data_IF_351551722419
#
_entry.id   IF_351551722419
#
_cell.length_a   1.000
_cell.length_b   1.000
_cell.length_c   1.000
_cell.angle_alpha   90.00
_cell.angle_beta   90.00
_cell.angle_gamma   90.00
#
_symmetry.space_group_name_H-M   'P 1'
#
loop_
_entity.id
_entity.type
_entity.pdbx_description
1 polymer ?
#
# COMPACT_ATOMS: atom_id res chain seq x y z
N UNK A 1 13.99 -5.56 17.90
CA UNK A 1 13.05 -6.20 16.51
C UNK A 1 14.10 -6.23 15.44
N UNK A 2 13.78 -7.09 14.27
CA UNK A 2 14.80 -7.57 13.20
C UNK A 2 14.82 -6.38 12.40
N UNK A 3 16.22 -6.22 12.18
CA UNK A 3 16.20 -5.42 10.97
C UNK A 3 15.58 -5.97 9.45
N UNK A 4 14.63 -6.83 9.59
CA UNK A 4 14.19 -6.96 7.98
C UNK A 4 13.34 -6.66 8.27
N UNK A 5 12.34 -5.97 6.99
CA UNK A 5 11.42 -5.64 6.73
C UNK A 5 10.58 -6.93 6.02
N UNK A 6 9.44 -7.57 6.90
CA UNK A 6 8.16 -8.17 6.38
C UNK A 6 7.23 -8.57 5.80
N UNK A 7 6.44 -8.25 5.26
CA UNK A 7 5.58 -8.47 4.49
C UNK A 7 4.60 -9.56 4.83
N UNK A 8 3.27 -9.02 5.11
CA UNK A 8 2.01 -10.38 6.31
C UNK A 8 1.58 -11.22 4.64
N UNK A 9 1.95 -12.46 4.91
CA UNK A 9 1.04 -12.96 4.02
C UNK A 9 -0.43 -12.68 3.61
N UNK A 10 -0.67 -13.16 2.32
CA UNK A 10 -2.04 -12.43 2.02
C UNK A 10 -3.13 -12.80 2.30
N UNK A 11 -3.22 -14.17 2.92
CA UNK A 11 -4.39 -14.95 3.32
C UNK A 11 -4.22 -14.52 4.87
N UNK A 12 -3.40 -14.45 5.96
CA UNK A 12 -3.45 -13.49 7.10
C UNK A 12 -3.32 -12.15 7.19
N UNK A 13 -3.48 -11.32 6.17
CA UNK A 13 -3.69 -10.19 5.94
C UNK A 13 -5.12 -9.60 5.64
N UNK A 14 -5.68 -10.67 5.27
CA UNK A 14 -7.30 -10.47 4.60
C UNK A 14 -8.48 -11.21 6.07
N UNK A 15 -7.46 -12.44 6.19
CA UNK A 15 -8.39 -12.57 7.52
C UNK A 15 -7.78 -12.07 8.71
N UNK A 16 -6.72 -11.56 9.05
CA UNK A 16 -6.45 -10.23 9.98
C UNK A 16 -7.36 -9.55 10.28
N UNK A 17 -7.48 -8.69 9.30
CA UNK A 17 -8.11 -7.33 8.86
C UNK A 17 -9.35 -7.34 8.92
N UNK A 18 -10.23 -8.24 8.21
CA UNK A 18 -11.64 -8.74 8.70
C UNK A 18 -12.54 -8.85 9.79
N UNK A 19 -11.41 -9.81 10.92
CA UNK A 19 -11.50 -10.46 11.92
C UNK A 19 -11.46 -9.14 13.07
N UNK A 20 -10.24 -8.05 12.77
CA UNK A 20 -9.83 -7.29 13.84
C UNK A 20 -11.07 -6.32 13.47
N UNK A 21 -11.52 -5.86 12.19
CA UNK A 21 -12.77 -5.14 11.91
C UNK A 21 -14.17 -5.25 12.39
N UNK A 22 -14.30 -6.72 12.43
CA UNK A 22 -16.06 -7.20 13.12
C UNK A 22 -16.08 -6.96 14.59
N UNK A 23 -14.92 -7.48 15.28
CA UNK A 23 -14.73 -7.18 16.81
C UNK A 23 -14.63 -6.12 17.45
N UNK A 24 -13.93 -4.79 16.72
CA UNK A 24 -13.59 -3.94 17.29
C UNK A 24 -13.86 -2.69 16.31
N UNK A 25 -14.25 -3.07 15.33
CA UNK A 25 -13.88 -1.79 14.46
C UNK A 25 -12.79 -0.98 14.32
N UNK A 26 -11.65 -1.62 14.14
CA UNK A 26 -10.34 -1.43 13.66
C UNK A 26 -9.35 -2.25 13.10
N UNK A 27 -8.40 -1.59 12.17
CA UNK A 27 -7.51 -2.53 11.66
C UNK A 27 -6.78 -1.55 11.60
N UNK A 28 -4.96 -2.85 12.20
CA UNK A 28 -4.15 -2.69 12.86
C UNK A 28 -4.09 -1.85 13.63
N UNK A 29 -4.82 -1.73 15.20
CA UNK A 29 -4.99 -0.78 15.70
C UNK A 29 -5.76 1.29 15.25
N UNK A 30 -5.90 1.09 14.49
CA UNK A 30 -6.38 1.95 13.61
C UNK A 30 -8.07 2.14 13.63
N UNK A 31 -8.62 2.83 14.40
CA UNK A 31 -10.23 2.93 14.13
C UNK A 31 -10.65 3.75 13.04
N UNK A 32 -11.97 2.47 12.75
CA UNK A 32 -12.43 2.91 11.56
C UNK A 32 -13.00 4.84 11.41
N UNK A 33 -12.23 5.48 10.99
CA UNK A 33 -12.51 7.11 11.06
C UNK A 33 -13.90 7.75 10.24
N UNK A 34 -15.00 8.06 11.05
CA UNK A 34 -15.95 8.17 10.06
C UNK A 34 -15.80 9.70 9.63
N UNK A 35 -16.52 9.63 8.54
CA UNK A 35 -16.25 11.22 7.54
C UNK A 35 -17.53 10.95 6.69
N UNK A 36 -17.84 12.32 6.47
CA UNK A 36 -18.29 12.89 5.59
C UNK A 36 -18.06 12.40 3.90
N UNK A 37 -18.17 11.79 3.62
CA UNK A 37 -18.18 11.20 1.90
C UNK A 37 -18.47 12.45 1.09
N UNK A 38 -17.51 13.27 0.57
CA UNK A 38 -18.30 14.46 -0.48
C UNK A 38 -17.46 14.24 -1.38
N UNK A 39 -17.60 14.93 -2.53
CA UNK A 39 -17.39 14.77 -4.19
C UNK A 39 -16.33 15.73 -4.47
N UNK A 40 -14.95 15.56 -3.97
CA UNK A 40 -13.99 16.19 -4.69
C UNK A 40 -12.94 15.34 -5.93
N UNK A 41 -12.51 16.29 -6.09
CA UNK A 41 -11.41 15.90 -7.48
C UNK A 41 -10.36 16.33 -7.96
N UNK A 42 -9.33 15.23 -7.96
CA UNK A 42 -7.70 15.07 -7.34
C UNK A 42 -7.27 14.09 -9.22
N UNK A 43 -6.39 14.50 -9.53
CA UNK A 43 -6.10 14.72 -10.81
C UNK A 43 -7.10 13.85 -11.83
N UNK A 44 -7.95 14.68 -12.12
CA UNK A 44 -9.18 14.47 -12.96
C UNK A 44 -10.38 13.28 -12.60
N UNK A 45 -9.61 12.69 -11.14
CA UNK A 45 -10.84 11.85 -10.92
C UNK A 45 -11.22 11.50 -9.49
N UNK A 46 -12.59 11.36 -9.38
CA UNK A 46 -13.38 11.33 -7.66
C UNK A 46 -13.11 11.31 -6.64
N UNK A 47 -12.66 11.73 -5.80
CA UNK A 47 -12.64 11.11 -4.30
C UNK A 47 -13.47 12.10 -3.27
N UNK A 48 -13.72 10.83 -1.95
CA UNK A 48 -14.56 11.18 -1.24
C UNK A 48 -13.62 11.89 -0.31
N UNK A 49 -12.52 12.01 -0.38
CA UNK A 49 -11.25 13.17 0.99
C UNK A 49 -10.84 13.40 0.11
N UNK A 50 -9.96 14.42 0.06
CA UNK A 50 -8.49 14.77 -0.95
C UNK A 50 -7.67 14.66 0.07
N UNK A 51 -7.07 13.61 0.64
CA UNK A 51 -6.54 13.89 1.93
C UNK A 51 -5.59 11.89 1.94
N UNK A 52 -4.13 11.87 2.13
CA UNK A 52 -3.56 10.90 2.67
C UNK A 52 -2.12 10.90 2.31
N UNK A 53 -1.39 9.69 2.54
CA UNK A 53 0.23 9.63 3.07
C UNK A 53 1.04 10.05 1.75
N UNK A 54 1.96 10.99 1.82
CA UNK A 54 2.99 10.67 0.84
C UNK A 54 3.43 9.75 0.34
N UNK A 55 4.67 9.40 -0.20
CA UNK A 55 5.54 8.82 -0.22
C UNK A 55 6.47 8.36 0.60
N UNK A 56 6.91 7.45 1.30
CA UNK A 56 7.52 6.95 2.60
C UNK A 56 6.96 5.83 3.38
N UNK A 57 7.64 5.60 4.66
CA UNK A 57 7.80 4.29 5.05
C UNK A 57 6.66 3.37 5.72
N UNK A 58 5.61 4.80 5.30
CA UNK A 58 4.31 3.85 5.58
C UNK A 58 3.64 3.65 4.11
N UNK A 59 3.98 3.68 3.49
CA UNK A 59 2.99 3.37 1.58
C UNK A 59 4.06 2.14 1.18
N UNK A 60 4.85 1.50 2.09
CA UNK A 60 5.34 0.58 1.66
C UNK A 60 4.73 -0.92 1.54
N UNK A 61 4.43 -0.99 3.20
CA UNK A 61 3.24 -2.16 3.83
C UNK A 61 1.85 -2.05 3.38
N UNK A 62 1.34 -3.23 2.93
CA UNK A 62 -0.20 -3.77 2.68
C UNK A 62 -1.01 -2.95 3.89
N UNK A 63 -0.25 -3.59 4.93
CA UNK A 63 -1.48 -3.62 6.47
C UNK A 63 -1.03 -1.84 6.85
N UNK A 64 -0.29 -0.92 6.22
CA UNK A 64 0.05 0.56 6.59
C UNK A 64 -0.92 1.12 6.08
N UNK A 65 -0.77 0.76 4.40
CA UNK A 65 -2.38 1.27 3.62
C UNK A 65 -3.45 1.28 4.03
N UNK A 66 -3.74 -0.49 4.20
CA UNK A 66 -5.05 -0.47 5.19
C UNK A 66 -5.32 0.59 6.23
N UNK A 67 -4.74 0.47 7.09
CA UNK A 67 -4.53 1.42 8.19
C UNK A 67 -4.62 3.13 7.93
N UNK A 68 -4.40 3.53 7.40
CA UNK A 68 -4.16 4.41 6.63
C UNK A 68 -6.29 4.78 5.59
N UNK A 69 -6.43 4.04 4.99
CA UNK A 69 -7.65 3.59 4.15
C UNK A 69 -9.01 4.25 5.74
N UNK A 70 -9.07 3.53 6.72
CA UNK A 70 -9.84 3.14 7.22
C UNK A 70 -9.80 4.42 8.43
N UNK A 71 -8.89 5.22 8.27
CA UNK A 71 -8.50 6.36 8.72
C UNK A 71 -8.73 7.50 7.75
N UNK A 72 -9.45 6.98 6.65
CA UNK A 72 -10.15 8.31 5.64
C UNK A 72 -8.99 8.58 5.03
N UNK A 73 -7.82 8.33 4.32
CA UNK A 73 -7.01 8.28 3.12
C UNK A 73 -7.78 7.69 2.24
N UNK A 74 -7.50 8.72 0.82
CA UNK A 74 -8.31 8.27 -0.28
C UNK A 74 -7.03 8.62 -1.39
N UNK A 75 -6.12 9.20 -1.11
CA UNK A 75 -4.67 9.22 -1.90
C UNK A 75 -3.85 8.79 -1.11
N UNK A 76 -2.88 7.77 -1.97
CA UNK A 76 -1.65 7.01 -1.56
C UNK A 76 -0.72 7.05 -2.45
N UNK A 77 0.26 8.40 -2.28
CA UNK A 77 2.12 8.35 -3.17
C UNK A 77 2.03 7.31 -2.08
N UNK A 78 2.58 6.08 -3.19
CA UNK A 78 3.53 4.81 -3.03
C UNK A 78 4.75 4.90 -2.74
N UNK A 79 5.40 4.25 -2.04
CA UNK A 79 7.12 4.41 -1.90
C UNK A 79 7.61 4.16 -3.06
N UNK A 80 8.78 5.24 -3.40
CA UNK A 80 9.37 4.95 -4.90
C UNK A 80 10.24 4.35 -4.72
N UNK A 81 9.95 3.50 -5.80
CA UNK A 81 10.81 1.82 -6.54
C UNK A 81 11.34 2.69 -7.73
N UNK A 82 13.03 1.82 -7.63
CA UNK A 82 13.81 2.51 -8.47
C UNK A 82 14.47 1.03 -8.40
N UNK A 83 15.65 1.10 -9.63
CA UNK A 83 16.72 0.16 -9.82
C UNK A 83 17.34 -0.62 -9.01
N UNK A 84 18.34 -0.16 -8.30
CA UNK A 84 18.66 -0.06 -7.20
C UNK A 84 17.53 -0.57 -5.61
N UNK A 85 17.42 -1.62 -4.90
CA UNK A 85 16.34 -1.87 -4.27
C UNK A 85 17.04 -2.75 -2.93
N UNK A 86 16.00 -2.68 -2.10
CA UNK A 86 16.23 -3.95 -1.13
C UNK A 86 17.74 -3.87 -0.64
N UNK A 87 18.59 -5.08 0.07
CA UNK A 87 19.97 -4.71 0.48
C UNK A 87 20.92 -4.36 -0.65
N UNK A 88 20.22 -4.08 -1.65
CA UNK A 88 21.72 -3.45 -2.37
C UNK A 88 21.77 -2.05 -2.17
N UNK A 89 20.69 -1.65 -1.69
CA UNK A 89 21.02 0.58 -1.25
C UNK A 89 21.48 0.35 -0.16
N UNK A 90 21.97 -0.83 1.02
CA UNK A 90 22.95 -0.62 1.96
C UNK A 90 22.50 0.21 3.02
N UNK A 91 21.35 0.51 3.40
CA UNK A 91 20.83 1.07 4.22
C UNK A 91 21.07 0.96 5.44
N UNK A 92 21.89 2.26 5.98
CA UNK A 92 22.83 1.92 7.44
C UNK A 92 21.33 2.49 8.29
N UNK A 93 20.77 1.60 9.35
CA UNK A 93 19.91 1.60 10.39
C UNK A 93 20.89 2.41 12.23
N UNK A 94 20.11 3.19 12.64
CA UNK A 94 18.61 3.74 12.31
C UNK A 94 18.75 4.82 11.32
N UNK A 95 18.05 4.34 10.31
CA UNK A 95 17.74 5.11 9.11
C UNK A 95 17.18 6.56 8.77
N UNK A 96 16.15 6.79 9.82
CA UNK A 96 15.37 7.58 10.30
C UNK A 96 15.69 7.41 11.62
N UNK A 97 16.74 8.41 12.02
CA UNK A 97 17.00 8.36 13.81
C UNK A 97 16.30 9.58 14.26
N UNK A 98 15.91 9.71 15.78
CA UNK A 98 15.82 10.87 15.99
C UNK A 98 15.65 10.96 17.69
N UNK A 99 16.49 11.88 17.77
CA UNK A 99 16.91 12.35 19.21
C UNK A 99 15.27 12.86 19.91
N UNK A 100 14.11 13.87 19.26
CA UNK A 100 12.99 14.06 19.82
C UNK A 100 12.13 14.27 18.60
N UNK A 101 12.26 14.01 17.60
CA UNK A 101 11.08 14.46 16.15
C UNK A 101 11.84 13.15 14.76
N UNK A 102 12.30 13.87 14.20
CA UNK A 102 13.77 13.72 13.18
C UNK A 102 14.73 13.73 12.40
N UNK A 103 15.52 12.58 11.95
CA UNK A 103 16.67 12.53 11.40
C UNK A 103 16.18 11.70 10.25
N UNK A 104 16.86 11.89 8.94
CA UNK A 104 16.71 11.60 7.77
C UNK A 104 17.66 11.38 6.81
N UNK A 105 18.32 9.62 6.94
CA UNK A 105 18.79 9.16 5.85
C UNK A 105 17.52 8.10 4.92
N UNK A 106 16.61 9.19 4.22
CA UNK A 106 15.61 8.75 2.93
C UNK A 106 16.11 7.87 1.54
N UNK A 107 16.33 6.41 1.94
CA UNK A 107 16.57 5.79 0.88
C UNK A 107 15.60 5.35 0.21
N UNK A 108 15.15 4.45 -0.98
CA UNK A 108 13.83 4.25 -1.72
C UNK A 108 13.66 3.07 -0.68
N UNK A 109 12.64 2.58 -1.27
CA UNK A 109 12.11 1.17 -1.26
C UNK A 109 13.08 0.09 -0.28
N UNK A 110 12.48 -0.12 1.01
CA UNK A 110 13.67 -1.85 1.55
C UNK A 110 13.01 -2.70 0.27
N UNK A 111 12.06 -2.39 -0.07
CA UNK A 111 11.35 -3.91 -0.61
C UNK A 111 12.23 -3.65 -2.58
N UNK A 112 12.33 -5.51 -2.49
CA UNK A 112 12.47 -5.31 -3.96
C UNK A 112 11.32 -4.95 -4.82
N UNK A 113 11.32 -4.21 -5.74
CA UNK A 113 10.08 -4.21 -6.94
C UNK A 113 8.86 -5.31 -7.10
N UNK A 114 9.09 -6.52 -6.96
CA UNK A 114 8.06 -7.74 -6.97
C UNK A 114 7.46 -7.38 -5.58
N UNK A 115 8.29 -7.52 -4.53
CA UNK A 115 7.55 -7.71 -3.63
C UNK A 115 6.92 -6.60 -2.89
N UNK A 116 7.55 -4.83 -3.71
CA UNK A 116 6.56 -3.86 -3.74
C UNK A 116 5.38 -3.86 -4.66
N UNK A 117 5.69 -4.41 -5.38
CA UNK A 117 4.42 -5.13 -6.32
C UNK A 117 2.84 -5.95 -5.93
N UNK A 118 3.42 -7.03 -4.80
CA UNK A 118 2.90 -7.59 -4.44
C UNK A 118 2.06 -6.85 -3.41
N UNK A 119 2.40 -6.13 -2.22
CA UNK A 119 2.48 -5.23 -1.04
C UNK A 119 1.39 -4.67 -1.94
N UNK A 120 1.64 -3.97 -3.41
CA UNK A 120 -0.01 -3.10 -3.08
C UNK A 120 -1.08 -3.49 -3.84
N UNK A 121 -0.78 -4.95 -4.38
CA UNK A 121 -2.03 -5.75 -4.97
C UNK A 121 -2.73 -6.08 -3.75
N UNK A 122 -2.35 -6.32 -2.65
CA UNK A 122 -2.46 -6.69 -1.28
C UNK A 122 -3.50 -6.11 -0.85
N UNK A 123 -2.77 -4.30 -0.91
CA UNK A 123 -3.78 -3.24 -0.12
C UNK A 123 -4.50 -3.01 -1.33
N UNK A 124 -4.62 -2.98 -2.46
CA UNK A 124 -5.72 -2.71 -3.44
C UNK A 124 -7.18 -3.31 -3.75
N UNK A 125 -6.67 -4.67 -3.53
CA UNK A 125 -7.59 -6.04 -3.31
C UNK A 125 -8.49 -5.87 -2.15
N UNK A 126 -7.90 -5.57 -1.16
CA UNK A 126 -9.04 -5.37 0.68
C UNK A 126 -8.89 -4.20 0.51
N UNK A 127 -8.61 -2.78 -0.08
CA UNK A 127 -9.40 -1.66 0.19
C UNK A 127 -10.74 -1.86 -0.43
N UNK A 128 -11.02 -2.50 -1.86
CA UNK A 128 -12.41 -2.50 -2.34
C UNK A 128 -12.95 -3.63 -1.34
N UNK A 129 -12.41 -4.62 -0.85
CA UNK A 129 -13.46 -5.42 0.15
C UNK A 129 -14.09 -4.28 1.52
N UNK A 130 -12.87 -3.72 1.96
CA UNK A 130 -13.46 -2.81 2.94
C UNK A 130 -14.33 -1.59 2.18
N UNK A 131 -14.57 -1.32 1.26
CA UNK A 131 -15.01 0.00 0.92
C UNK A 131 -16.38 -0.73 0.77
N UNK A 132 -16.45 -1.69 0.43
CA UNK A 132 -18.15 -2.55 0.20
C UNK A 132 -18.66 -3.07 1.94
N UNK A 133 -17.50 -3.62 2.53
CA UNK A 133 -18.37 -4.08 3.96
C UNK A 133 -18.50 -2.82 4.41
N UNK A 134 -17.81 -1.50 4.49
CA UNK A 134 -17.93 -0.50 5.09
C UNK A 134 -19.11 0.62 4.47
N UNK A 135 -19.65 0.49 3.84
CA UNK A 135 -20.24 1.15 2.96
C UNK A 135 -19.81 2.65 2.69
N UNK A 136 -18.35 2.58 2.28
CA UNK A 136 -17.65 3.57 1.56
C UNK A 136 -17.90 3.61 0.37
N UNK A 137 -17.37 4.57 -0.27
CA UNK A 137 -16.73 4.78 -1.59
C UNK A 137 -15.36 4.14 -2.01
N UNK A 138 -15.74 3.07 -3.26
CA UNK A 138 -14.09 2.87 -3.42
C UNK A 138 -13.64 3.60 -4.78
N UNK A 139 -13.22 5.26 -3.97
CA UNK A 139 -13.15 6.15 -4.56
C UNK A 139 -11.39 6.52 -4.02
N UNK A 140 -10.78 5.76 -4.24
CA UNK A 140 -8.95 5.79 -3.53
C UNK A 140 -8.20 5.93 -4.75
N UNK A 141 -6.80 6.57 -4.54
CA UNK A 141 -5.88 6.21 -5.51
C UNK A 141 -5.02 6.20 -5.13
N UNK A 142 -4.03 5.08 -6.19
CA UNK A 142 -2.57 4.99 -5.66
C UNK A 142 -1.98 5.88 -6.94
N UNK A 143 -0.58 6.80 -6.31
CA UNK A 143 -0.34 7.82 -6.99
C UNK A 143 1.13 7.30 -7.08
N UNK A 144 1.58 6.40 -8.39
CA UNK A 144 3.02 5.82 -8.28
C UNK A 144 4.01 6.79 -8.82
N UNK A 145 4.89 6.51 -7.67
CA UNK A 145 6.59 6.58 -7.15
C UNK A 145 7.97 5.85 -8.13
N UNK A 146 8.43 6.32 -9.19
CA UNK A 146 9.42 6.06 -9.70
C UNK A 146 10.75 7.13 -9.93
N UNK A 147 11.96 6.51 -9.16
CA UNK A 147 12.65 7.51 -10.12
C UNK A 147 14.26 6.77 -9.94
N UNK A 148 15.57 7.26 -9.92
CA UNK A 148 15.97 8.50 -9.81
C UNK A 148 16.54 8.97 -11.22
N UNK A 149 16.68 8.42 -12.20
CA UNK A 149 16.85 9.22 -13.99
C UNK A 149 16.13 8.18 -14.46
N UNK A 150 15.83 9.08 -16.02
CA UNK A 150 15.76 8.76 -17.19
C UNK A 150 15.29 7.24 -18.01
N UNK A 151 16.53 6.71 -17.69
CA UNK A 151 17.12 5.51 -17.95
C UNK A 151 16.53 4.60 -17.23
N UNK A 152 16.90 4.12 -15.74
CA UNK A 152 16.57 3.33 -14.90
C UNK A 152 14.55 3.52 -14.97
N UNK A 153 14.21 4.71 -15.04
CA UNK A 153 12.19 4.56 -15.64
C UNK A 153 12.61 4.33 -16.98
N UNK A 154 13.31 4.09 -17.67
CA UNK A 154 12.94 3.17 -19.12
C UNK A 154 13.61 1.83 -19.06
N UNK A 155 13.65 1.51 -17.83
CA UNK A 155 14.25 0.04 -17.59
C UNK A 155 12.89 -1.01 -17.85
N UNK A 156 12.98 -2.55 -18.33
CA UNK A 156 12.32 -3.23 -18.50
C UNK A 156 11.86 -3.45 -17.12
N UNK A 157 12.65 -3.49 -16.22
CA UNK A 157 12.02 -3.77 -14.59
C UNK A 157 11.21 -2.69 -14.29
N UNK A 158 11.45 -1.76 -14.48
CA UNK A 158 10.42 -0.31 -14.20
C UNK A 158 8.72 -0.55 -15.07
N UNK A 159 9.43 -0.11 -15.90
CA UNK A 159 7.96 -0.65 -17.20
C UNK A 159 7.38 -1.94 -16.64
N UNK A 160 7.88 -3.16 -16.65
CA UNK A 160 6.89 -3.97 -15.90
C UNK A 160 6.57 -3.82 -14.94
N UNK A 161 6.83 -3.29 -13.56
CA UNK A 161 6.75 -3.16 -12.47
C UNK A 161 5.22 -1.70 -12.71
N UNK A 162 5.50 -0.68 -13.69
CA UNK A 162 3.96 0.44 -14.62
C UNK A 162 3.24 -0.83 -14.88
N UNK A 163 3.63 -1.46 -16.12
CA UNK A 163 2.36 -1.84 -16.37
C UNK A 163 1.55 -3.34 -15.28
N UNK A 164 2.23 -3.83 -14.24
CA UNK A 164 1.19 -4.27 -13.64
C UNK A 164 0.51 -3.60 -12.78
N UNK A 165 1.03 -2.02 -12.30
CA UNK A 165 0.33 -1.36 -11.43
C UNK A 165 -0.93 -0.71 -11.88
N UNK A 166 -0.68 -0.72 -13.17
CA UNK A 166 -1.94 -0.08 -14.30
C UNK A 166 -2.90 -1.50 -14.19
N UNK A 167 -2.72 -2.46 -14.70
CA UNK A 167 -3.66 -3.62 -14.77
C UNK A 167 -2.59 -4.82 -13.92
N UNK A 168 -3.26 -5.28 -13.13
CA UNK A 168 -3.11 -6.59 -12.50
C UNK A 168 -3.89 -7.70 -12.89
N UNK A 169 -4.54 -7.88 -13.47
CA UNK A 169 -6.10 -8.89 -13.32
C UNK A 169 -4.92 -10.18 -13.74
N UNK A 170 -4.06 -10.27 -14.70
CA UNK A 170 -3.66 -11.06 -15.91
C UNK A 170 -2.58 -11.50 -14.63
N UNK A 171 -1.80 -11.61 -13.96
CA UNK A 171 -1.14 -11.60 -13.14
C UNK A 171 -1.32 -12.75 -12.11
N UNK A 172 -0.54 -13.55 -12.15
CA UNK A 172 -0.94 -14.83 -11.09
C UNK A 172 -0.70 -14.73 -9.86
N UNK A 173 -0.36 -13.80 -9.47
CA UNK A 173 -0.34 -13.12 -8.28
C UNK A 173 -1.55 -12.51 -7.28
N UNK A 174 -2.56 -11.17 -8.90
CA UNK A 174 -4.05 -11.66 -8.62
C UNK A 174 -5.01 -12.49 -8.31
N UNK A 175 -5.03 -13.43 -9.57
CA UNK A 175 -5.29 -14.37 -9.81
C UNK A 175 -5.45 -15.31 -8.36
N UNK A 176 -4.30 -15.98 -7.90
CA UNK A 176 -4.42 -16.62 -6.36
C UNK A 176 -5.06 -15.99 -5.37
N UNK A 177 -4.94 -14.48 -5.39
CA UNK A 177 -5.11 -13.74 -4.03
C UNK A 177 -6.81 -13.35 -4.42
N UNK A 178 -7.68 -13.36 -5.35
CA UNK A 178 -8.60 -13.32 -6.28
C UNK A 178 -9.37 -15.11 -5.40
N UNK A 179 -8.56 -15.99 -6.03
CA UNK A 179 -9.08 -17.36 -5.33
C UNK A 179 -9.05 -17.42 -3.82
N UNK A 180 -7.85 -16.82 -2.93
CA UNK A 180 -7.77 -16.79 -1.53
C UNK A 180 -9.06 -16.09 -1.05
N UNK A 181 -9.67 -15.04 -1.63
CA UNK A 181 -10.69 -13.95 -1.18
C UNK A 181 -11.80 -15.08 -1.38
N UNK A 182 -12.17 -15.46 -2.73
CA UNK A 182 -13.27 -16.58 -2.90
C UNK A 182 -13.83 -18.03 -1.73
N UNK A 183 -12.35 -18.13 -2.15
CA UNK A 183 -12.14 -19.33 -0.83
C UNK A 183 -12.52 -18.91 0.77
N UNK A 184 -12.76 -17.62 1.20
CA UNK A 184 -12.90 -17.09 2.61
C UNK A 184 -13.97 -16.05 2.30
N UNK A 185 -14.81 -15.88 1.62
CA UNK A 185 -15.59 -15.34 1.32
C UNK A 185 -17.08 -15.12 2.45
N UNK A 186 -17.20 -16.42 2.96
CA UNK A 186 -18.02 -17.18 4.20
C UNK A 186 -17.41 -16.60 5.33
N UNK A 187 -16.37 -15.53 5.66
CA UNK A 187 -16.07 -14.66 7.32
C UNK A 187 -16.77 -13.98 6.97
#
# INVERSE_FOLDING_TARGET
MSDLMRGIPFKNLLINTLNEYKNTRTCYYVPVFDFKQDNYTVAGKPVSLPIGPAAGPHTQLAQNIIASFIAGARIFELKTVQVMEGEELGIVKPCIYVSDEAYNTEWSTELTIPKATEEYIKAYIILHILAKEFNLKSDFQFHISVGYDLAGIKSTKIDTFLNTMKDASDSDIWKTYIETVLDNISL
#
